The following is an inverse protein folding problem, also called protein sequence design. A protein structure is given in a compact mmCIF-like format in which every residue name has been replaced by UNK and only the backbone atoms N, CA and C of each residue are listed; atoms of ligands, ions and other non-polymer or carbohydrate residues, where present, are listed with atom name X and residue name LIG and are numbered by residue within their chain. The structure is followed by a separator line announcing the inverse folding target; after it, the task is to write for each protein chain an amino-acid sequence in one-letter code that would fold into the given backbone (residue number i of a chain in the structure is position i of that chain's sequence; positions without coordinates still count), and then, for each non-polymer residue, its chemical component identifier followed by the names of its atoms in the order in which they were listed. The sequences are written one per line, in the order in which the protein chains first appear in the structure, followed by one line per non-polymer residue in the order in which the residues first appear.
data_IF_097627128385
#
_entry.id   IF_097627128385
#
_cell.length_a   1.000
_cell.length_b   1.000
_cell.length_c   1.000
_cell.angle_alpha   90.00
_cell.angle_beta   90.00
_cell.angle_gamma   90.00
#
_symmetry.space_group_name_H-M   'P 1'
#
loop_
_entity.id
_entity.type
_entity.pdbx_description
1 polymer ?
#
# COMPACT_ATOMS: atom_id res chain seq x y z
N UNK A 1 23.16 26.80 -15.70
CA UNK A 1 22.37 26.80 -14.23
C UNK A 1 22.79 25.31 -14.02
N UNK A 2 23.72 25.86 -12.24
CA UNK A 2 23.55 24.67 -11.53
C UNK A 2 22.14 24.00 -11.29
N UNK A 3 22.22 22.44 -11.18
CA UNK A 3 20.94 21.87 -10.80
C UNK A 3 20.90 22.32 -9.19
N UNK A 4 19.96 21.79 -8.67
CA UNK A 4 19.44 21.08 -7.35
C UNK A 4 20.65 20.48 -6.76
N UNK A 5 21.43 20.47 -5.85
CA UNK A 5 22.14 19.50 -5.25
C UNK A 5 21.43 17.79 -5.23
N UNK A 6 22.20 16.88 -5.52
CA UNK A 6 21.68 15.58 -6.35
C UNK A 6 21.03 14.89 -5.02
N UNK A 7 20.74 15.29 -3.43
CA UNK A 7 20.02 14.88 -3.01
C UNK A 7 18.43 15.07 -2.85
N UNK A 8 18.63 16.42 -3.17
CA UNK A 8 17.26 17.17 -2.90
C UNK A 8 17.08 17.11 -4.48
N UNK A 9 17.61 17.30 -5.46
CA UNK A 9 17.07 16.73 -7.08
C UNK A 9 16.02 15.01 -7.27
N UNK A 10 16.80 14.23 -5.89
CA UNK A 10 16.08 12.77 -6.14
C UNK A 10 15.03 12.86 -5.08
N UNK A 11 14.90 13.50 -4.10
CA UNK A 11 14.20 13.63 -3.32
C UNK A 11 12.83 14.11 -4.20
N UNK A 12 12.70 15.27 -4.48
CA UNK A 12 11.84 15.85 -5.28
C UNK A 12 10.94 14.79 -6.56
N UNK A 13 12.06 14.41 -7.20
CA UNK A 13 11.35 13.30 -8.60
C UNK A 13 10.70 12.34 -8.30
N UNK A 14 11.02 11.49 -6.43
CA UNK A 14 10.04 10.49 -6.45
C UNK A 14 8.73 10.83 -5.80
N UNK A 15 8.30 12.08 -5.50
CA UNK A 15 7.28 12.54 -4.77
C UNK A 15 6.28 12.48 -6.43
N UNK A 16 5.07 11.93 -6.22
CA UNK A 16 3.65 12.46 -7.12
C UNK A 16 3.71 13.60 -7.54
N UNK A 17 3.42 13.86 -8.89
CA UNK A 17 3.12 15.59 -9.07
C UNK A 17 1.64 15.99 -8.43
N UNK A 18 0.41 15.08 -7.58
CA UNK A 18 -0.37 15.77 -7.39
C UNK A 18 -0.06 16.01 -6.18
N UNK A 19 0.98 15.29 -4.81
CA UNK A 19 1.53 15.57 -3.84
C UNK A 19 2.47 16.84 -4.24
N UNK A 20 2.99 16.78 -4.88
CA UNK A 20 4.23 17.34 -5.29
C UNK A 20 3.78 19.30 -5.34
N UNK A 21 2.38 19.42 -5.79
CA UNK A 21 1.55 20.39 -6.33
C UNK A 21 1.29 20.80 -4.73
N UNK A 22 0.52 20.19 -3.71
CA UNK A 22 0.17 20.62 -2.74
C UNK A 22 1.72 21.35 -1.50
N UNK A 23 2.66 21.01 -2.02
CA UNK A 23 3.90 21.38 -1.10
C UNK A 23 4.52 22.43 -2.10
N UNK A 24 3.94 22.49 -3.18
CA UNK A 24 4.56 24.00 -4.49
C UNK A 24 3.49 24.98 -3.39
N UNK A 25 2.05 24.71 -3.33
CA UNK A 25 1.18 26.05 -2.70
C UNK A 25 1.87 26.39 -1.34
N UNK A 26 2.61 25.75 -0.66
CA UNK A 26 3.42 25.93 0.60
C UNK A 26 4.88 26.68 0.17
N UNK A 27 5.65 26.64 -1.28
CA UNK A 27 6.79 26.98 -1.43
C UNK A 27 6.49 28.59 -2.10
N UNK A 28 7.62 29.02 -2.00
CA UNK A 28 8.17 30.56 -2.79
C UNK A 28 7.53 30.39 -4.23
N UNK A 29 7.19 31.38 -4.64
CA UNK A 29 7.43 31.09 -6.68
C UNK A 29 8.86 30.89 -7.29
N UNK A 30 10.05 31.54 -6.68
CA UNK A 30 11.49 30.78 -7.36
C UNK A 30 11.67 29.28 -6.32
N UNK A 31 11.29 28.95 -5.72
CA UNK A 31 11.11 27.53 -5.13
C UNK A 31 10.34 26.59 -5.90
N UNK A 32 9.40 26.75 -6.57
CA UNK A 32 8.23 26.19 -7.44
C UNK A 32 8.81 26.10 -8.70
N UNK A 33 9.45 27.48 -8.99
CA UNK A 33 9.78 27.47 -10.75
C UNK A 33 11.21 26.61 -10.64
N UNK A 34 11.88 26.57 -9.69
CA UNK A 34 13.09 25.52 -9.91
C UNK A 34 13.06 23.68 -9.76
N UNK A 35 11.92 23.82 -8.91
CA UNK A 35 11.20 22.52 -8.52
C UNK A 35 10.63 22.19 -9.73
N UNK A 36 10.01 22.99 -10.79
CA UNK A 36 9.01 22.75 -11.96
C UNK A 36 10.33 22.62 -13.33
N UNK A 37 11.40 23.25 -12.98
CA UNK A 37 12.77 23.06 -14.00
C UNK A 37 13.66 21.74 -13.56
N UNK A 38 13.49 20.98 -12.59
CA UNK A 38 14.20 19.68 -12.10
C UNK A 38 13.07 18.66 -12.23
N UNK A 39 12.21 18.54 -12.74
CA UNK A 39 11.13 17.52 -13.26
C UNK A 39 11.31 16.94 -14.82
N UNK A 40 10.62 15.77 -15.07
CA UNK A 40 10.15 15.65 -16.13
C UNK A 40 9.23 15.94 -17.15
N UNK A 41 9.70 16.26 -18.48
CA UNK A 41 8.50 16.94 -19.29
C UNK A 41 7.39 17.00 -18.96
N UNK A 42 6.63 15.67 -18.63
CA UNK A 42 5.11 15.35 -18.27
C UNK A 42 4.83 15.68 -17.02
N UNK A 43 5.33 15.35 -16.01
CA UNK A 43 5.11 16.09 -14.81
C UNK A 43 5.30 17.56 -14.64
N UNK A 44 6.26 18.27 -15.08
CA UNK A 44 5.80 19.16 -15.23
C UNK A 44 4.98 20.32 -16.00
N UNK A 45 4.50 19.92 -17.23
CA UNK A 45 3.31 20.22 -17.71
C UNK A 45 2.23 19.90 -16.92
N UNK A 46 1.97 18.36 -16.44
CA UNK A 46 0.62 18.62 -15.54
C UNK A 46 0.59 19.29 -14.16
N UNK A 47 1.76 19.84 -13.85
CA UNK A 47 1.44 20.98 -12.86
C UNK A 47 1.25 22.23 -13.50
N UNK A 48 1.81 22.53 -14.01
CA UNK A 48 1.62 24.12 -14.92
C UNK A 48 0.38 24.22 -14.81
N UNK A 49 -0.57 23.04 -15.38
CA UNK A 49 -1.96 23.14 -15.92
C UNK A 49 -2.44 22.74 -14.24
N UNK A 50 -2.34 22.78 -13.28
CA UNK A 50 -2.93 22.39 -11.98
C UNK A 50 -2.84 23.90 -10.93
N UNK A 51 -1.97 24.56 -11.59
CA UNK A 51 -1.49 26.04 -10.57
C UNK A 51 -2.26 27.01 -11.61
N UNK A 52 -2.33 28.25 -10.37
CA UNK A 52 -3.37 29.41 -10.64
C UNK A 52 -3.02 30.26 -11.79
N UNK A 53 -3.10 31.14 -12.78
CA UNK A 53 -2.43 31.74 -13.15
C UNK A 53 -1.74 32.64 -12.89
N UNK A 54 -1.60 33.35 -12.07
CA UNK A 54 -1.14 34.08 -11.36
C UNK A 54 0.52 33.68 -10.85
N UNK A 55 0.25 32.31 -10.73
CA UNK A 55 1.22 31.09 -9.73
C UNK A 55 2.08 31.00 -10.98
N UNK A 56 1.35 30.80 -11.85
CA UNK A 56 2.41 30.39 -13.35
C UNK A 56 2.96 31.57 -13.52
N UNK A 57 2.67 32.81 -13.84
CA UNK A 57 3.45 34.18 -14.12
C UNK A 57 4.46 34.80 -13.57
N UNK A 58 4.39 34.36 -12.20
CA UNK A 58 5.51 34.79 -11.14
C UNK A 58 6.77 33.75 -11.43
N UNK A 59 5.66 32.32 -11.33
CA UNK A 59 7.15 31.47 -11.91
C UNK A 59 7.79 31.18 -13.06
N UNK A 60 6.95 31.86 -13.87
CA UNK A 60 7.77 31.87 -15.35
C UNK A 60 9.00 33.33 -15.29
N UNK A 61 8.44 34.10 -14.50
CA UNK A 61 9.05 35.44 -14.33
C UNK A 61 10.14 35.43 -13.26
N UNK A 62 10.38 34.26 -12.69
CA UNK A 62 11.44 33.70 -11.49
C UNK A 62 12.12 32.79 -12.45
N UNK A 63 12.24 32.71 -13.28
CA UNK A 63 12.85 31.70 -14.00
C UNK A 63 13.68 32.45 -15.11
N UNK A 64 13.47 33.46 -15.55
CA UNK A 64 13.67 34.92 -16.36
C UNK A 64 15.20 35.67 -15.96
N UNK A 65 14.58 35.98 -14.77
CA UNK A 65 15.22 36.56 -14.00
C UNK A 65 16.32 35.77 -13.41
N UNK A 66 16.18 34.58 -13.37
CA UNK A 66 17.19 33.74 -12.94
C UNK A 66 18.18 33.39 -13.77
N UNK A 67 17.72 32.87 -14.81
CA UNK A 67 18.57 33.15 -16.51
C UNK A 67 19.63 34.06 -16.85
N UNK A 68 19.02 35.64 -16.09
CA UNK A 68 19.70 36.60 -16.24
C UNK A 68 20.66 37.25 -15.10
N UNK A 69 20.48 36.56 -14.21
CA UNK A 69 21.22 36.80 -13.01
C UNK A 69 22.78 36.17 -12.98
N UNK A 70 23.55 36.96 -12.45
CA UNK A 70 25.15 36.17 -12.02
C UNK A 70 24.97 34.92 -11.25
N UNK A 71 25.94 34.06 -11.41
CA UNK A 71 26.20 33.46 -10.86
C UNK A 71 26.00 33.00 -9.29
N UNK A 72 26.79 34.23 -8.84
CA UNK A 72 26.81 34.10 -7.41
C UNK A 72 25.03 33.99 -6.86
N UNK A 73 24.45 35.48 -7.58
CA UNK A 73 22.98 35.43 -7.12
C UNK A 73 22.47 33.58 -7.25
N UNK A 74 22.69 33.22 -8.56
CA UNK A 74 21.78 31.75 -9.06
C UNK A 74 22.11 31.11 -7.96
N UNK A 75 23.50 31.16 -6.88
CA UNK A 75 23.69 29.87 -6.10
C UNK A 75 22.92 30.45 -4.80
N UNK A 76 23.00 31.72 -4.80
CA UNK A 76 22.03 31.89 -3.59
C UNK A 76 20.16 31.47 -3.19
N UNK A 77 20.04 32.23 -4.68
CA UNK A 77 18.84 31.78 -4.84
C UNK A 77 18.47 29.84 -4.72
N UNK A 78 19.13 29.04 -5.29
CA UNK A 78 19.34 27.78 -5.49
C UNK A 78 19.69 27.47 -3.73
N UNK A 79 20.45 27.70 -3.08
CA UNK A 79 20.77 27.26 -1.43
C UNK A 79 19.24 27.64 -1.05
N UNK A 80 18.81 28.54 -1.20
CA UNK A 80 17.55 29.21 -0.13
C UNK A 80 16.58 27.59 -0.47
N UNK A 81 16.37 27.74 -1.97
CA UNK A 81 15.19 27.36 -2.41
C UNK A 81 15.34 25.64 -2.19
N UNK A 82 16.72 24.94 -2.05
CA UNK A 82 17.10 23.81 -1.25
C UNK A 82 16.72 23.91 0.34
N UNK A 83 17.01 24.99 0.89
CA UNK A 83 16.51 25.13 2.61
C UNK A 83 14.94 24.77 2.41
N UNK A 84 14.38 25.78 1.43
CA UNK A 84 12.68 25.31 1.46
C UNK A 84 12.42 24.48 1.21
N UNK A 85 12.83 23.79 0.25
CA UNK A 85 12.70 21.99 -0.16
C UNK A 85 12.46 21.24 0.95
N UNK A 86 13.96 21.39 1.58
CA UNK A 86 14.16 20.34 2.94
C UNK A 86 12.71 20.68 3.90
N UNK A 87 12.54 21.84 4.31
CA UNK A 87 11.31 22.30 5.21
C UNK A 87 10.55 21.54 4.84
N UNK A 88 10.14 21.84 3.65
CA UNK A 88 8.51 21.25 3.42
C UNK A 88 8.28 19.91 3.15
N UNK A 89 9.86 19.45 2.78
CA UNK A 89 9.73 17.67 2.49
C UNK A 89 10.18 17.37 4.53
N UNK A 90 10.51 17.75 5.41
CA UNK A 90 10.42 17.49 6.29
C UNK A 90 8.65 17.45 6.85
N UNK A 91 7.96 18.43 6.99
CA UNK A 91 6.99 18.74 7.37
C UNK A 91 6.06 17.27 6.97
N UNK A 92 5.87 17.18 5.49
CA UNK A 92 5.66 15.97 4.54
C UNK A 92 6.00 14.69 5.29
N UNK A 93 7.51 14.46 5.57
CA UNK A 93 7.66 12.91 6.41
C UNK A 93 7.49 12.95 8.13
N UNK A 94 7.14 14.22 8.23
CA UNK A 94 6.75 14.22 9.92
C UNK A 94 4.96 13.79 9.97
N UNK A 95 4.47 14.33 8.91
CA UNK A 95 3.23 13.54 8.78
C UNK A 95 2.84 12.27 8.56
N UNK A 96 3.85 11.39 8.41
CA UNK A 96 3.63 10.20 8.26
C UNK A 96 3.38 9.00 9.53
N UNK A 97 2.21 8.97 9.33
CA UNK A 97 2.45 7.78 10.80
C UNK A 97 2.59 6.09 10.27
N UNK A 98 4.08 6.12 10.69
CA UNK A 98 4.76 4.55 11.07
C UNK A 98 4.14 3.75 10.84
N UNK A 99 3.24 3.55 11.93
CA UNK A 99 2.53 2.28 12.21
C UNK A 99 1.60 1.99 11.19
N UNK A 100 0.76 3.44 10.76
CA UNK A 100 -0.03 3.25 9.50
C UNK A 100 0.11 2.73 8.36
N UNK A 101 1.73 3.12 7.95
CA UNK A 101 2.77 2.50 6.64
C UNK A 101 2.79 1.29 7.48
N UNK A 102 3.55 0.70 8.64
CA UNK A 102 3.56 -0.27 8.61
C UNK A 102 2.77 -1.75 8.82
N UNK A 103 1.05 -1.12 9.20
CA UNK A 103 0.32 -1.82 9.29
C UNK A 103 -0.53 -2.03 7.42
N UNK A 104 0.01 -1.13 6.70
CA UNK A 104 -0.58 -1.08 4.93
C UNK A 104 0.62 -2.54 4.53
N UNK A 105 1.84 -2.46 4.83
CA UNK A 105 2.64 -3.36 4.42
C UNK A 105 2.78 -4.83 5.05
N UNK A 106 2.52 -4.79 6.29
CA UNK A 106 1.61 -6.07 6.64
C UNK A 106 0.50 -6.80 6.11
N UNK A 107 -0.34 -5.79 5.48
CA UNK A 107 -1.50 -6.57 5.22
C UNK A 107 -1.08 -6.90 3.52
N UNK A 108 -0.09 -6.41 3.01
CA UNK A 108 -0.12 -6.99 1.34
C UNK A 108 1.62 -8.18 1.55
N UNK A 109 2.00 -8.14 2.77
CA UNK A 109 2.59 -9.69 3.06
C UNK A 109 1.52 -10.89 2.79
N UNK A 110 2.87 -11.62 2.14
CA UNK A 110 2.34 -13.26 2.41
C UNK A 110 2.09 -13.39 4.24
N UNK A 111 1.38 -14.82 3.93
CA UNK A 111 0.79 -15.14 5.80
C UNK A 111 2.18 -15.32 6.54
N UNK A 112 3.16 -16.31 5.82
CA UNK A 112 4.58 -16.19 6.65
C UNK A 112 5.31 -14.99 6.83
N UNK A 113 5.43 -14.23 6.16
CA UNK A 113 6.17 -13.07 6.49
C UNK A 113 5.45 -12.51 7.18
N UNK A 114 3.67 -11.70 7.36
CA UNK A 114 3.43 -11.07 7.92
C UNK A 114 3.07 -11.86 9.46
N UNK A 115 3.40 -13.19 10.03
CA UNK A 115 3.67 -13.84 11.06
C UNK A 115 5.21 -13.50 11.49
N UNK A 116 5.87 -13.38 11.08
CA UNK A 116 7.49 -13.46 11.12
C UNK A 116 7.54 -11.88 11.57
N UNK A 117 6.90 -11.02 10.93
CA UNK A 117 7.20 -9.46 11.22
C UNK A 117 6.43 -9.22 12.32
N UNK A 118 5.46 -9.97 12.90
CA UNK A 118 4.48 -9.60 13.54
C UNK A 118 5.21 -9.72 14.97
N UNK A 119 5.62 -11.18 15.03
CA UNK A 119 6.45 -11.79 15.98
C UNK A 119 7.93 -10.93 16.13
N UNK A 120 8.31 -10.20 15.41
CA UNK A 120 9.76 -9.37 15.54
C UNK A 120 9.28 -8.00 16.13
N UNK A 121 8.13 -7.71 15.80
CA UNK A 121 7.61 -6.40 16.35
C UNK A 121 7.36 -6.59 17.86
N UNK A 122 6.39 -7.59 18.16
CA UNK A 122 5.97 -7.81 19.57
C UNK A 122 7.00 -8.27 20.40
N UNK A 123 8.21 -8.90 19.90
CA UNK A 123 9.76 -9.29 20.99
C UNK A 123 10.49 -7.89 21.51
N UNK A 124 10.52 -6.82 19.88
CA UNK A 124 11.32 -5.75 20.10
C UNK A 124 10.56 -4.39 20.86
N UNK A 125 9.33 -4.38 20.81
CA UNK A 125 8.54 -3.29 21.33
C UNK A 125 7.15 -3.77 21.66
N UNK A 126 6.88 -4.25 22.64
CA UNK A 126 5.30 -4.55 22.97
C UNK A 126 4.55 -3.80 23.06
N UNK A 127 4.82 -2.35 23.36
CA UNK A 127 4.36 -0.74 23.17
C UNK A 127 3.68 -0.49 21.55
N UNK A 128 4.58 -0.77 20.86
CA UNK A 128 3.95 -0.54 19.14
C UNK A 128 3.44 -1.71 18.61
N UNK A 129 3.52 -2.84 19.30
CA UNK A 129 2.74 -3.91 18.56
C UNK A 129 1.01 -3.98 18.64
N UNK A 130 0.81 -3.17 20.11
CA UNK A 130 -0.38 -3.50 20.34
C UNK A 130 -0.71 -2.03 18.92
N UNK A 131 -0.93 -1.01 18.93
CA UNK A 131 -0.57 0.20 18.05
C UNK A 131 -0.62 -0.46 16.84
N UNK A 132 0.38 -1.16 16.22
CA UNK A 132 0.36 -1.61 15.18
C UNK A 132 -1.12 -2.58 14.45
N UNK A 133 -0.88 -3.47 15.73
CA UNK A 133 -2.54 -4.30 15.33
C UNK A 133 -3.62 -3.25 15.17
N UNK A 134 -3.89 -2.22 15.92
CA UNK A 134 -4.88 -1.72 16.04
C UNK A 134 -4.75 -0.91 14.65
N UNK A 135 -4.06 -0.77 13.60
CA UNK A 135 -3.91 0.36 12.81
C UNK A 135 -3.82 -0.83 11.56
N UNK A 136 -3.85 -2.30 11.79
CA UNK A 136 -3.97 -3.34 10.77
C UNK A 136 -5.50 -3.60 10.77
N UNK A 137 -6.18 -3.52 11.78
CA UNK A 137 -7.75 -3.78 11.70
C UNK A 137 -8.49 -2.83 11.29
N UNK A 138 -7.86 -1.29 11.41
CA UNK A 138 -8.33 0.15 10.60
C UNK A 138 -8.08 -0.06 9.14
N UNK A 139 -6.94 -0.88 8.74
CA UNK A 139 -6.47 -0.61 7.54
C UNK A 139 -7.40 -1.88 6.60
N UNK A 140 -7.33 -3.44 7.04
CA UNK A 140 -8.49 -4.14 6.73
C UNK A 140 -9.67 -3.66 6.41
N UNK A 141 -10.44 -2.79 7.30
CA UNK A 141 -11.41 -1.94 7.62
C UNK A 141 -11.84 -0.93 5.78
N UNK A 142 -10.71 -0.40 6.46
CA UNK A 142 -10.92 0.61 5.10
C UNK A 142 -11.18 -0.04 3.65
N UNK A 143 -9.94 -1.05 3.42
CA UNK A 143 -9.49 -1.32 2.43
C UNK A 143 -10.30 -2.96 1.80
N UNK A 144 -10.94 -3.13 2.68
CA UNK A 144 -11.94 -4.69 2.54
C UNK A 144 -10.99 -5.96 2.66
N UNK A 145 -9.79 -5.75 2.94
CA UNK A 145 -8.74 -6.54 3.23
C UNK A 145 -9.19 -7.97 3.99
N UNK A 146 -8.94 -8.85 3.62
CA UNK A 146 -9.20 -10.05 4.79
C UNK A 146 -8.41 -11.10 4.47
N UNK A 147 -7.66 -11.34 6.11
CA UNK A 147 -6.30 -13.05 6.13
C UNK A 147 -7.70 -14.03 6.36
N UNK A 148 -6.77 -15.47 6.04
CA UNK A 148 -7.61 -16.34 5.70
C UNK A 148 -8.06 -16.87 7.26
N UNK A 149 -7.66 -16.30 8.21
CA UNK A 149 -7.81 -16.64 10.01
C UNK A 149 -9.00 -15.78 10.16
N UNK A 150 -9.86 -14.68 9.33
CA UNK A 150 -10.77 -14.43 9.41
C UNK A 150 -12.08 -15.07 9.12
N UNK A 151 -11.52 -16.10 8.43
CA UNK A 151 -12.73 -17.24 8.16
C UNK A 151 -13.55 -17.41 9.29
N UNK A 152 -12.96 -17.63 10.41
CA UNK A 152 -13.96 -18.29 11.69
C UNK A 152 -15.19 -16.94 11.86
N UNK A 153 -15.10 -15.89 11.18
CA UNK A 153 -15.95 -15.08 11.41
C UNK A 153 -17.06 -14.85 10.43
N UNK A 154 -16.85 -15.83 9.12
CA UNK A 154 -17.78 -15.60 8.21
C UNK A 154 -19.28 -16.76 8.52
N UNK A 155 -20.46 -16.44 8.10
CA UNK A 155 -21.47 -17.06 8.58
C UNK A 155 -21.88 -18.77 7.62
N UNK A 156 -22.04 -19.26 8.03
CA UNK A 156 -21.83 -20.91 7.40
C UNK A 156 -22.71 -20.64 6.42
N UNK A 157 -23.75 -20.25 6.28
CA UNK A 157 -24.54 -20.34 4.80
C UNK A 157 -23.58 -19.42 3.70
N UNK A 158 -22.47 -18.01 4.05
CA UNK A 158 -21.52 -17.46 2.95
C UNK A 158 -20.69 -18.20 2.82
N UNK A 159 -20.06 -19.30 3.88
CA UNK A 159 -18.95 -20.22 3.82
C UNK A 159 -19.45 -21.24 2.53
N UNK A 160 -20.39 -21.73 2.85
CA UNK A 160 -21.67 -22.89 2.52
C UNK A 160 -21.75 -22.56 0.78
N UNK A 161 -21.98 -21.67 0.59
CA UNK A 161 -22.65 -21.19 -0.57
C UNK A 161 -21.69 -20.81 -1.77
N UNK A 162 -20.43 -19.91 -0.91
CA UNK A 162 -19.28 -19.53 -1.74
C UNK A 162 -18.00 -20.35 -2.13
N UNK A 163 -17.56 -21.29 -1.00
CA UNK A 163 -16.49 -22.21 -1.19
C UNK A 163 -16.62 -23.22 -1.63
N UNK A 164 -17.90 -23.51 -2.82
CA UNK A 164 -17.82 -24.56 -3.58
C UNK A 164 -17.70 -24.63 -5.02
N UNK A 165 -17.01 -23.17 -5.10
CA UNK A 165 -16.44 -22.69 -7.08
C UNK A 165 -14.95 -22.67 -6.64
N UNK A 166 -14.51 -22.99 -5.74
CA UNK A 166 -12.99 -23.56 -5.26
C UNK A 166 -12.58 -24.86 -5.72
N UNK A 167 -11.41 -25.05 -6.91
CA UNK A 167 -11.10 -26.27 -6.58
C UNK A 167 -10.54 -26.63 -5.34
N UNK A 168 -10.78 -28.08 -5.74
CA UNK A 168 -10.61 -29.32 -4.36
C UNK A 168 -9.70 -29.55 -3.64
N UNK A 169 -8.47 -29.33 -4.30
CA UNK A 169 -7.13 -29.53 -4.39
C UNK A 169 -6.26 -28.41 -3.87
N UNK A 170 -7.31 -27.29 -4.07
CA UNK A 170 -6.67 -25.72 -3.69
C UNK A 170 -7.66 -25.84 -2.47
N UNK A 171 -8.85 -26.47 -1.87
CA UNK A 171 -9.07 -26.33 -0.86
C UNK A 171 -8.10 -27.29 -0.12
N UNK A 172 -7.74 -28.60 -0.42
CA UNK A 172 -6.71 -29.39 0.47
C UNK A 172 -5.74 -28.75 0.55
N UNK A 173 -4.67 -27.88 0.06
CA UNK A 173 -4.02 -27.31 -0.15
C UNK A 173 -3.82 -26.15 1.35
N UNK A 174 -4.87 -25.48 1.18
CA UNK A 174 -5.24 -24.26 2.01
C UNK A 174 -5.38 -24.35 3.36
N UNK A 175 -6.28 -25.63 3.74
CA UNK A 175 -6.00 -26.16 5.30
C UNK A 175 -5.19 -26.98 6.12
N UNK A 176 -4.42 -27.71 4.69
CA UNK A 176 -3.28 -28.44 4.95
C UNK A 176 -2.39 -28.03 6.54
N UNK A 177 -2.30 -27.09 6.49
CA UNK A 177 -1.24 -25.91 7.38
C UNK A 177 -2.24 -25.17 8.03
N UNK A 178 -3.48 -25.26 8.13
CA UNK A 178 -4.54 -24.21 9.02
C UNK A 178 -4.46 -24.79 10.03
N UNK A 179 -4.92 -23.98 10.99
CA UNK A 179 -5.63 -23.88 12.71
C UNK A 179 -6.47 -25.17 12.44
N UNK A 180 -6.71 -25.89 13.27
CA UNK A 180 -7.55 -27.30 13.41
C UNK A 180 -9.37 -26.53 12.97
N UNK A 181 -9.18 -25.23 14.15
CA UNK A 181 -10.68 -24.77 14.05
C UNK A 181 -11.09 -23.77 12.68
N UNK A 182 -10.01 -23.37 12.11
CA UNK A 182 -10.46 -22.89 10.39
C UNK A 182 -10.65 -24.42 9.51
N UNK A 183 -9.38 -25.28 9.56
CA UNK A 183 -10.18 -26.56 8.72
C UNK A 183 -11.50 -27.45 9.33
N UNK A 184 -11.81 -26.99 10.40
CA UNK A 184 -13.07 -27.71 10.85
C UNK A 184 -14.48 -26.60 10.28
N UNK A 185 -14.35 -25.78 10.43
CA UNK A 185 -15.63 -24.84 9.69
C UNK A 185 -15.17 -25.20 8.41
N UNK A 186 -14.14 -25.28 7.62
CA UNK A 186 -14.35 -25.04 6.40
C UNK A 186 -14.77 -26.25 5.91
N UNK A 187 -14.35 -27.54 6.27
CA UNK A 187 -14.78 -28.77 6.18
C UNK A 187 -15.83 -28.90 6.63
N UNK A 188 -16.45 -28.24 7.66
CA UNK A 188 -18.15 -28.78 7.94
C UNK A 188 -19.62 -27.76 7.27
N UNK A 189 -18.33 -26.89 6.29
CA UNK A 189 -19.33 -26.06 5.66
C UNK A 189 -19.43 -26.80 3.78
N UNK A 190 -18.70 -27.61 3.61
CA UNK A 190 -18.87 -28.37 2.49
C UNK A 190 -19.84 -29.89 2.56
N UNK A 191 -20.04 -29.75 1.43
CA UNK A 191 -21.14 -30.70 1.05
C UNK A 191 -20.47 -32.20 1.02
N UNK A 192 -20.78 -33.35 1.75
CA UNK A 192 -20.53 -34.55 1.93
C UNK A 192 -19.03 -35.07 0.86
N UNK A 193 -19.67 -35.22 -0.27
CA UNK A 193 -19.28 -35.70 -1.22
C UNK A 193 -17.98 -34.72 -1.55
N UNK A 194 -17.58 -33.49 -1.81
CA UNK A 194 -17.15 -32.62 -1.25
C UNK A 194 -16.00 -32.42 -0.54
N UNK A 195 -16.22 -32.71 0.39
CA UNK A 195 -15.92 -33.32 1.64
C UNK A 195 -14.82 -34.64 1.49
N UNK A 196 -15.27 -35.91 1.53
CA UNK A 196 -14.81 -36.61 0.85
C UNK A 196 -13.41 -36.38 0.31
N UNK A 197 -13.92 -36.08 -1.22
CA UNK A 197 -12.85 -35.57 -2.38
C UNK A 197 -11.46 -34.47 -1.41
N UNK A 198 -12.11 -33.27 -0.54
CA UNK A 198 -10.90 -32.63 -0.74
C UNK A 198 -10.07 -33.31 0.76
N UNK A 199 -10.67 -34.81 1.39
CA UNK A 199 -10.04 -35.64 1.92
C UNK A 199 -9.58 -36.63 1.96
N UNK A 200 -9.50 -36.85 0.49
CA UNK A 200 -9.04 -37.80 -0.20
C UNK A 200 -7.47 -36.82 -0.91
N UNK A 201 -7.83 -35.44 -1.79
CA UNK A 201 -6.41 -34.90 -1.60
C UNK A 201 -5.57 -34.38 -0.49
N UNK A 202 -5.98 -34.35 0.38
CA UNK A 202 -4.85 -33.84 1.43
C UNK A 202 -4.33 -35.16 2.09
N UNK A 203 -4.73 -36.41 2.09
CA UNK A 203 -4.03 -37.57 2.37
C UNK A 203 -2.92 -37.27 1.14
N UNK A 204 -3.39 -37.39 -0.16
CA UNK A 204 -2.52 -37.35 -0.82
C UNK A 204 -1.22 -36.83 -1.39
N UNK A 205 -1.34 -35.19 -0.62
CA UNK A 205 -0.41 -34.36 -0.63
C UNK A 205 1.08 -34.67 0.38
N UNK A 206 1.91 -35.14 0.00
CA UNK A 206 3.17 -35.34 1.19
C UNK A 206 3.61 -33.65 1.27
N UNK A 207 4.16 -33.28 0.78
CA UNK A 207 4.94 -31.47 0.98
C UNK A 207 4.04 -30.75 0.36
N UNK A 208 4.36 -29.16 0.94
CA UNK A 208 3.74 -28.12 0.30
C UNK A 208 5.25 -26.72 0.54
N UNK A 209 5.50 -26.23 -0.54
CA UNK A 209 5.84 -25.30 -0.27
C UNK A 209 4.79 -23.49 0.34
N UNK A 210 5.49 -23.16 0.66
CA UNK A 210 5.02 -22.01 1.60
C UNK A 210 3.76 -21.25 0.50
N UNK A 211 4.58 -20.60 -0.68
CA UNK A 211 4.05 -19.77 -1.69
C UNK A 211 2.80 -20.95 -2.35
N UNK A 212 2.84 -22.37 -2.38
CA UNK A 212 1.88 -23.09 -2.73
C UNK A 212 0.40 -22.92 -1.63
N UNK A 213 0.62 -22.97 -0.07
CA UNK A 213 0.10 -23.05 0.69
C UNK A 213 -0.79 -20.82 0.63
N UNK A 214 0.17 -20.01 0.49
CA UNK A 214 -0.77 -18.68 0.22
C UNK A 214 -1.20 -18.35 -1.02
N UNK A 215 -1.09 -18.88 -2.11
CA UNK A 215 -1.60 -19.02 -3.37
C UNK A 215 -2.93 -19.90 -3.15
N UNK A 216 -3.25 -21.19 -2.49
CA UNK A 216 -4.26 -21.91 -2.17
C UNK A 216 -5.13 -20.88 -1.19
N UNK A 217 -4.76 -20.60 0.42
CA UNK A 217 -5.71 -19.71 1.06
C UNK A 217 -6.56 -18.27 0.13
N UNK A 218 -5.09 -17.78 -0.77
CA UNK A 218 -5.68 -16.76 -1.27
C UNK A 218 -6.61 -16.56 -2.45
N UNK A 219 -6.59 -18.34 -3.04
CA UNK A 219 -7.76 -18.75 -4.23
C UNK A 219 -9.25 -18.87 -3.08
N UNK A 220 -9.36 -19.61 -2.02
CA UNK A 220 -10.10 -19.50 -1.10
C UNK A 220 -10.49 -18.18 -0.44
N UNK A 221 -9.46 -17.20 -0.48
CA UNK A 221 -10.38 -15.97 0.57
C UNK A 221 -11.22 -14.85 -0.92
N UNK A 222 -10.28 -15.10 -1.89
CA UNK A 222 -10.86 -14.54 -3.08
C UNK A 222 -12.34 -15.21 -3.68
N UNK A 223 -12.70 -16.72 -3.47
CA UNK A 223 -13.63 -17.12 -3.44
C UNK A 223 -15.00 -16.14 -2.63
N UNK A 224 -14.38 -16.11 -1.20
CA UNK A 224 -14.83 -16.49 0.03
C UNK A 224 -15.34 -14.71 -0.26
N UNK A 225 -14.49 -13.65 -1.11
CA UNK A 225 -14.60 -12.29 -1.19
C UNK A 225 -15.22 -11.88 -2.48
N UNK A 226 -15.66 -12.99 -3.32
CA UNK A 226 -16.43 -12.88 -4.88
C UNK A 226 -17.75 -12.29 -3.96
N UNK A 227 -18.24 -11.47 -3.93
CA UNK A 227 -20.14 -11.46 -4.04
C UNK A 227 -20.52 -11.70 -4.83
N UNK A 228 -21.17 -13.16 -5.26
CA UNK A 228 -22.03 -13.57 -6.17
C UNK A 228 -22.86 -12.17 -6.44
N UNK A 229 -23.11 -11.47 -7.23
CA UNK A 229 -23.94 -10.82 -7.99
C UNK A 229 -25.26 -11.36 -8.67
N UNK A 230 -26.13 -11.37 -7.32
CA UNK A 230 -27.58 -11.49 -7.52
C UNK A 230 -28.14 -12.77 -6.56
N UNK A 231 -28.86 -12.40 -5.56
CA UNK A 231 -29.69 -13.09 -5.52
C UNK A 231 -30.75 -12.57 -3.96
N UNK A 232 -30.45 -10.88 -4.13
CA UNK A 232 -31.96 -10.21 -3.57
C UNK A 232 -32.98 -9.95 -4.74
N UNK A 233 -34.04 -10.59 -4.57
CA UNK A 233 -35.28 -11.06 -5.22
C UNK A 233 -36.24 -9.81 -5.12
N UNK A 234 -36.95 -9.19 -6.12
CA UNK A 234 -38.33 -8.54 -5.39
C UNK A 234 -37.91 -7.00 -4.77
#
# INVERSE_FOLDING_TARGET
MKKLNLTTYLAIRDIPAKKLLLLLEQMSDAGGAVVLMNLESRDSLDMIRMLSQKKRDRMVQCLIDLESAEETIQHQVLEKVEKEILKVLATHYDSIDINERLAELICHFQSSQRIAVLDLIRDKKKTAFGQIRKKIIEYKEKHEICFFEDILSFPDEDLRDRIQDVDTRKIAIAVKEADEAIKTKIMENMPRRIREMVSDDLQNIESLTVDQIDEAQNAVMKALMNKKRGSGSR
#
